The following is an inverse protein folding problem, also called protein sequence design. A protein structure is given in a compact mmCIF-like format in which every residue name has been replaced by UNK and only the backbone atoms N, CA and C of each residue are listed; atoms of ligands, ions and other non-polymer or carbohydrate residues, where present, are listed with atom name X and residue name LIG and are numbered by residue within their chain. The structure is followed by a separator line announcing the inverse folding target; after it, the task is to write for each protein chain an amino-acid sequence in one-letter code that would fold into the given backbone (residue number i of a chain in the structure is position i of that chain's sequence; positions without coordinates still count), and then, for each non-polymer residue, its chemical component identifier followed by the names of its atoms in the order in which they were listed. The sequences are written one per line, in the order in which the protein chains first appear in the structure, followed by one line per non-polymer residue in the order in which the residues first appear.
data_IF_754992526618
#
_entry.id   IF_754992526618
#
_cell.length_a   1.000
_cell.length_b   1.000
_cell.length_c   1.000
_cell.angle_alpha   90.00
_cell.angle_beta   90.00
_cell.angle_gamma   90.00
#
_symmetry.space_group_name_H-M   'P 1'
#
loop_
_entity.id
_entity.type
_entity.pdbx_description
1 polymer ?
#
# COMPACT_ATOMS: atom_id res chain seq x y z
N UNK A 1 -0.55 16.95 -19.34
CA UNK A 1 -1.65 16.36 -19.00
C UNK A 1 -1.39 15.00 -18.59
N UNK A 2 -1.43 14.70 -17.03
CA UNK A 2 -0.94 13.61 -16.29
C UNK A 2 -1.79 12.88 -16.46
N UNK A 3 -1.79 11.73 -17.54
CA UNK A 3 -2.57 10.33 -17.48
C UNK A 3 -3.32 10.03 -15.74
N UNK A 4 -3.86 9.86 -15.49
CA UNK A 4 -4.76 9.47 -14.52
C UNK A 4 -4.64 8.02 -14.12
N UNK A 5 -4.67 7.59 -15.20
CA UNK A 5 -4.72 5.84 -15.33
C UNK A 5 -3.40 5.21 -14.97
N UNK A 6 -2.07 6.03 -14.91
CA UNK A 6 -0.74 5.67 -14.34
C UNK A 6 -0.78 5.87 -12.98
N UNK A 7 -1.32 6.22 -12.53
CA UNK A 7 -1.16 6.58 -11.15
C UNK A 7 -2.35 5.64 -10.25
N UNK A 8 -3.18 5.62 -10.51
CA UNK A 8 -4.36 5.04 -9.67
C UNK A 8 -3.67 3.08 -9.50
N UNK A 9 -2.58 2.80 -10.16
CA UNK A 9 -2.09 1.94 -10.19
C UNK A 9 -1.36 1.74 -8.68
N UNK A 10 -0.68 2.88 -8.26
CA UNK A 10 0.18 2.80 -6.80
C UNK A 10 -0.63 2.85 -5.81
N UNK A 11 -0.64 1.99 -4.86
CA UNK A 11 -1.31 1.90 -3.41
C UNK A 11 -0.72 2.87 -2.55
N UNK A 12 0.10 3.55 -2.27
CA UNK A 12 0.44 4.46 -1.72
C UNK A 12 0.26 5.47 -2.17
N UNK A 13 0.03 5.88 -3.36
CA UNK A 13 -0.25 7.16 -4.07
C UNK A 13 -2.33 7.21 -3.39
N UNK A 14 -2.79 6.42 -3.72
CA UNK A 14 -4.21 6.58 -3.47
C UNK A 14 -4.42 6.58 -1.81
N UNK A 15 -3.45 5.64 -1.26
CA UNK A 15 -3.60 6.02 0.34
C UNK A 15 -3.31 6.98 0.69
N UNK A 16 -2.14 7.95 0.07
CA UNK A 16 -1.93 9.16 0.13
C UNK A 16 -2.76 10.13 -0.23
N UNK A 17 -3.52 10.31 -0.98
CA UNK A 17 -5.02 11.31 -1.90
C UNK A 17 -6.13 10.40 -1.25
N UNK A 18 -6.21 9.57 -0.71
CA UNK A 18 -7.57 9.41 0.36
C UNK A 18 -7.32 9.87 1.52
N UNK A 19 -6.12 9.59 2.45
CA UNK A 19 -5.47 10.70 3.53
C UNK A 19 -5.64 12.22 3.66
N UNK A 20 -5.71 12.90 2.45
CA UNK A 20 -6.06 14.38 2.35
C UNK A 20 -7.52 14.51 1.93
N UNK A 21 -7.92 13.77 1.30
CA UNK A 21 -9.82 14.02 0.83
C UNK A 21 -9.99 13.68 2.23
N UNK A 22 -9.81 12.68 2.47
CA UNK A 22 -10.37 12.51 4.55
C UNK A 22 -10.56 13.61 5.48
N UNK A 23 -8.76 14.37 5.24
CA UNK A 23 -8.93 15.59 6.23
C UNK A 23 -9.70 16.99 5.46
N UNK A 24 -9.73 16.70 4.28
CA UNK A 24 -10.72 17.91 3.24
C UNK A 24 -11.37 18.20 3.17
N UNK A 25 -12.54 17.18 3.32
CA UNK A 25 -13.63 16.67 4.11
C UNK A 25 -14.31 17.03 4.76
N UNK A 26 -13.30 16.59 5.99
CA UNK A 26 -13.89 16.32 7.68
C UNK A 26 -13.46 17.53 8.08
N UNK A 27 -13.81 18.54 8.62
CA UNK A 27 -13.74 19.81 9.07
C UNK A 27 -12.80 19.71 10.70
N UNK A 28 -12.26 18.99 10.88
CA UNK A 28 -11.54 18.71 12.49
C UNK A 28 -9.84 18.38 12.30
N UNK A 29 -9.10 18.25 11.16
CA UNK A 29 -7.78 17.90 11.41
C UNK A 29 -7.35 19.22 9.66
N UNK A 30 -7.97 20.28 9.25
CA UNK A 30 -7.58 21.26 8.47
C UNK A 30 -6.63 21.70 8.75
N UNK A 31 -6.17 22.25 10.00
CA UNK A 31 -5.56 23.31 10.57
C UNK A 31 -3.82 22.35 10.77
N UNK A 32 -3.95 20.85 11.29
CA UNK A 32 -3.09 20.80 11.24
C UNK A 32 -2.15 19.53 10.04
N UNK A 33 -3.71 19.79 8.93
CA UNK A 33 -2.63 19.85 7.56
C UNK A 33 -2.14 20.97 6.92
N UNK A 34 -2.50 22.02 7.09
CA UNK A 34 -2.28 23.17 7.14
C UNK A 34 -0.99 23.51 7.62
N UNK A 35 -0.87 23.39 8.28
CA UNK A 35 0.61 23.16 9.81
C UNK A 35 1.86 22.24 9.14
N UNK A 36 1.06 21.05 8.66
CA UNK A 36 2.15 20.25 7.96
C UNK A 36 2.60 20.58 6.51
N UNK A 37 1.62 20.96 6.12
CA UNK A 37 2.04 21.23 4.75
C UNK A 37 2.71 22.26 4.59
N UNK A 38 2.96 23.57 5.16
CA UNK A 38 3.36 24.71 5.95
C UNK A 38 2.69 25.09 4.86
N UNK A 39 1.08 25.49 4.50
CA UNK A 39 0.01 26.33 3.74
C UNK A 39 -0.81 27.46 4.72
N UNK A 40 -1.14 28.10 4.20
CA UNK A 40 -2.35 29.20 5.20
C UNK A 40 -3.55 28.41 4.58
N UNK A 41 -4.02 27.66 3.25
CA UNK A 41 -5.46 27.32 3.01
C UNK A 41 -5.62 26.43 1.88
N UNK A 42 -6.69 25.97 1.91
CA UNK A 42 -6.68 25.00 0.83
C UNK A 42 -6.30 24.91 -0.85
N UNK A 43 -5.97 26.40 -1.44
CA UNK A 43 -5.39 26.67 -2.31
C UNK A 43 -4.01 25.73 -2.42
N UNK A 44 -3.31 26.82 -1.55
CA UNK A 44 -2.14 26.03 -0.97
C UNK A 44 -2.23 24.32 -0.70
N UNK A 45 -2.66 23.74 -0.31
CA UNK A 45 -2.50 22.28 -0.84
C UNK A 45 -2.55 21.83 -2.55
N UNK A 46 -3.19 22.60 -3.23
CA UNK A 46 -3.11 21.72 -4.95
C UNK A 46 -2.17 22.18 -5.12
N UNK A 47 -1.25 23.39 -4.72
CA UNK A 47 0.50 23.56 -4.88
C UNK A 47 1.09 22.16 -5.10
N UNK A 48 1.27 21.63 -3.55
CA UNK A 48 1.76 19.96 -3.52
C UNK A 48 0.82 18.65 -4.24
N UNK A 49 -0.23 19.14 -4.10
CA UNK A 49 -0.94 18.03 -5.05
C UNK A 49 -0.80 17.77 -6.32
N UNK A 50 -0.46 19.10 -7.17
CA UNK A 50 -0.19 19.44 -8.71
C UNK A 50 0.80 19.51 -9.16
N UNK A 51 1.67 20.57 -8.52
CA UNK A 51 3.02 21.16 -9.00
C UNK A 51 4.37 20.69 -8.40
N UNK A 52 4.29 20.39 -7.22
CA UNK A 52 5.64 20.18 -5.74
C UNK A 52 5.01 18.74 -5.01
N UNK A 53 4.69 17.66 -5.91
CA UNK A 53 4.26 16.47 -5.75
C UNK A 53 5.25 15.67 -4.81
N UNK A 54 5.16 15.68 -3.89
CA UNK A 54 6.81 14.82 -2.98
C UNK A 54 6.29 13.91 -2.37
N UNK A 55 6.11 12.67 -3.07
CA UNK A 55 5.70 11.05 -2.38
C UNK A 55 6.30 11.02 -0.48
N UNK A 56 7.36 11.23 0.02
CA UNK A 56 7.53 11.31 1.01
C UNK A 56 6.89 12.22 1.95
N UNK A 57 6.18 13.28 1.81
CA UNK A 57 5.85 14.22 2.54
C UNK A 57 4.76 13.76 2.71
N UNK A 58 4.19 13.26 1.15
CA UNK A 58 2.15 12.95 1.70
C UNK A 58 2.57 11.30 2.65
N UNK A 59 3.37 10.80 2.61
CA UNK A 59 3.92 9.32 3.52
C UNK A 59 4.05 9.77 4.52
N UNK A 60 4.80 10.86 4.81
CA UNK A 60 5.18 11.37 7.15
C UNK A 60 3.44 12.07 6.95
N UNK A 61 2.46 12.81 6.04
CA UNK A 61 1.38 13.13 6.35
C UNK A 61 0.44 11.65 6.85
N UNK A 62 0.50 10.90 6.33
CA UNK A 62 -0.08 9.69 6.42
C UNK A 62 0.15 8.95 8.05
N UNK A 63 1.26 8.92 8.18
CA UNK A 63 2.03 8.43 9.21
C UNK A 63 1.87 9.74 10.62
N UNK A 64 1.75 10.77 10.42
CA UNK A 64 1.25 11.53 11.62
C UNK A 64 -0.18 11.67 11.57
N UNK A 65 -1.35 11.44 10.83
CA UNK A 65 -2.34 10.93 10.94
C UNK A 65 -2.75 9.76 11.95
N UNK A 66 -1.61 8.76 11.38
CA UNK A 66 -1.67 7.37 12.72
C UNK A 66 -1.47 7.74 13.71
N UNK A 67 -0.29 8.57 14.07
CA UNK A 67 -0.16 8.91 15.13
C UNK A 67 -1.52 9.80 16.35
N UNK A 68 -2.21 10.10 15.59
CA UNK A 68 -3.40 10.73 16.26
C UNK A 68 -4.28 11.58 16.02
N UNK A 69 -4.01 12.25 14.62
CA UNK A 69 -4.29 13.73 13.67
C UNK A 69 -5.77 13.21 13.61
N UNK A 70 -6.38 11.62 13.62
CA UNK A 70 -7.47 11.64 12.93
C UNK A 70 -8.40 10.14 12.61
N UNK A 71 -9.24 9.94 12.00
CA UNK A 71 -9.70 7.99 11.86
C UNK A 71 -8.80 7.70 10.76
N UNK A 72 -7.47 7.53 11.11
CA UNK A 72 -6.66 6.82 10.06
C UNK A 72 -6.90 5.00 9.85
N UNK A 73 -7.74 4.50 11.02
CA UNK A 73 -8.16 3.20 10.76
C UNK A 73 -9.05 2.57 9.62
N UNK A 74 -10.16 2.95 8.97
CA UNK A 74 -11.02 2.90 8.39
C UNK A 74 -9.92 3.58 6.98
N UNK A 75 -9.20 4.16 6.75
CA UNK A 75 -8.43 4.59 5.44
C UNK A 75 -7.61 3.00 5.07
N UNK A 76 -6.81 2.81 6.59
CA UNK A 76 -5.74 1.83 6.63
C UNK A 76 -6.49 0.15 6.61
N UNK A 77 -7.76 -0.17 6.64
CA UNK A 77 -9.07 -1.49 7.02
C UNK A 77 -9.37 -1.13 5.09
N UNK A 78 -9.50 0.06 4.34
CA UNK A 78 -9.61 0.02 3.36
C UNK A 78 -8.84 -0.43 2.18
N UNK A 79 -7.35 0.36 2.18
CA UNK A 79 -6.12 0.21 2.30
C UNK A 79 -5.66 -1.71 1.63
N UNK A 80 -5.86 -2.33 2.93
CA UNK A 80 -6.16 -4.17 2.87
C UNK A 80 -7.20 -4.60 2.17
N UNK A 81 -8.15 -4.34 2.23
CA UNK A 81 -9.29 -4.51 1.40
C UNK A 81 -9.17 -4.21 -0.49
N UNK A 82 -8.62 -2.76 -0.71
CA UNK A 82 -8.32 -2.95 -1.85
C UNK A 82 -6.87 -3.69 -2.29
N UNK A 83 -5.87 -3.95 -1.64
CA UNK A 83 -4.44 -4.82 -1.86
C UNK A 83 -5.24 -6.31 -2.24
N UNK A 84 -6.18 -6.93 -1.33
CA UNK A 84 -6.49 -8.33 -1.22
C UNK A 84 -8.05 -8.07 -3.01
N UNK A 85 -8.40 -7.32 -2.94
CA UNK A 85 -8.98 -7.00 -4.89
C UNK A 85 -7.94 -7.02 -5.20
N UNK A 86 -7.06 -6.87 -5.69
CA UNK A 86 -6.16 -6.78 -6.98
C UNK A 86 -5.65 -8.28 -7.05
N UNK A 87 -5.05 -9.24 -5.74
CA UNK A 87 -5.24 -10.60 -5.78
C UNK A 87 -6.03 -11.24 -6.58
N UNK A 88 -7.58 -10.81 -5.78
CA UNK A 88 -8.73 -11.82 -6.55
C UNK A 88 -9.15 -11.53 -8.13
N UNK A 89 -8.93 -10.25 -8.08
CA UNK A 89 -8.96 -9.79 -9.87
C UNK A 89 -7.99 -10.51 -10.92
N UNK A 90 -7.01 -11.00 -10.54
CA UNK A 90 -5.68 -12.11 -11.24
C UNK A 90 -5.83 -13.49 -11.01
N UNK A 91 -6.34 -13.37 -9.93
CA UNK A 91 -6.45 -15.20 -9.34
C UNK A 91 -6.92 -15.71 -10.96
N UNK A 92 -7.84 -15.82 -11.66
CA UNK A 92 -8.66 -16.44 -12.39
C UNK A 92 -7.35 -16.69 -13.94
N UNK A 93 -6.28 -15.68 -13.76
CA UNK A 93 -5.37 -15.60 -14.99
C UNK A 93 -4.31 -16.60 -14.38
N UNK A 94 -4.16 -17.16 -12.93
CA UNK A 94 -2.92 -17.34 -12.11
C UNK A 94 -2.60 -18.77 -12.60
N UNK A 95 -1.93 -19.70 -13.49
CA UNK A 95 -1.38 -20.67 -13.70
C UNK A 95 -1.72 -21.83 -12.48
N UNK A 96 -2.42 -22.49 -12.79
CA UNK A 96 -2.57 -23.73 -11.55
C UNK A 96 -1.18 -24.39 -10.54
N UNK A 97 -0.08 -24.44 -11.32
CA UNK A 97 1.15 -24.84 -10.82
C UNK A 97 1.32 -23.54 -9.59
N UNK A 98 0.91 -22.51 -10.13
CA UNK A 98 1.57 -21.45 -8.70
C UNK A 98 0.93 -21.70 -7.14
N UNK A 99 -0.42 -22.03 -7.68
CA UNK A 99 -1.28 -22.62 -6.54
C UNK A 99 -0.78 -23.81 -5.77
N UNK A 100 -0.34 -24.60 -6.29
CA UNK A 100 -0.49 -25.79 -5.82
C UNK A 100 0.83 -26.45 -5.05
N UNK A 101 1.71 -25.10 -4.88
CA UNK A 101 3.25 -25.09 -4.16
C UNK A 101 2.62 -24.98 -2.42
N UNK A 102 3.52 -25.55 -1.32
CA UNK A 102 3.64 -25.53 0.02
C UNK A 102 3.05 -24.34 0.53
N UNK A 103 3.25 -23.19 0.05
CA UNK A 103 3.19 -21.84 -0.27
C UNK A 103 1.67 -21.11 -0.07
N UNK A 104 1.15 -22.06 -0.62
CA UNK A 104 0.19 -21.15 -1.80
C UNK A 104 0.35 -20.46 -2.63
N UNK A 105 -0.68 -19.66 -3.00
CA UNK A 105 0.02 -18.21 -4.18
C UNK A 105 0.95 -16.89 -3.36
N UNK A 106 1.97 -17.29 -4.19
CA UNK A 106 2.96 -16.67 -3.66
C UNK A 106 3.43 -15.06 -4.19
N UNK A 107 2.71 -14.02 -3.50
CA UNK A 107 2.61 -12.97 -3.53
C UNK A 107 3.82 -12.01 -3.68
N UNK A 108 4.40 -11.33 -4.23
CA UNK A 108 5.68 -10.62 -4.01
C UNK A 108 5.33 -9.68 -3.45
N UNK A 109 5.74 -8.61 -1.91
CA UNK A 109 5.41 -7.42 -2.20
C UNK A 109 6.38 -6.78 -2.18
N UNK A 110 6.71 -5.58 -2.99
CA UNK A 110 7.54 -4.03 -3.10
C UNK A 110 6.79 -2.97 -2.87
N UNK A 111 8.04 -1.92 -2.00
CA UNK A 111 7.80 -0.51 -2.20
C UNK A 111 7.59 -0.99 -0.31
N UNK A 112 7.65 0.68 0.33
CA UNK A 112 7.91 0.91 1.84
C UNK A 112 5.97 0.61 2.45
N UNK A 113 5.23 0.56 1.45
CA UNK A 113 3.92 0.38 1.98
C UNK A 113 3.86 -1.00 2.88
N UNK A 114 4.13 -2.15 2.83
CA UNK A 114 4.69 -3.37 3.24
C UNK A 114 5.05 -3.38 4.85
N UNK A 115 5.92 -2.13 4.78
CA UNK A 115 6.56 -1.90 6.46
C UNK A 115 5.00 -1.58 7.72
N UNK A 116 4.23 -1.01 7.09
CA UNK A 116 2.86 -1.41 8.06
C UNK A 116 1.74 -2.36 7.74
N UNK A 117 2.19 -3.27 7.35
CA UNK A 117 1.43 -4.64 7.15
C UNK A 117 0.69 -4.77 8.15
N UNK A 118 1.28 -4.94 9.34
CA UNK A 118 0.21 -5.25 10.32
C UNK A 118 -0.84 -4.56 10.70
N UNK A 119 -0.95 -3.30 10.22
CA UNK A 119 -2.30 -2.42 10.10
C UNK A 119 -3.31 -2.68 8.98
N UNK A 120 -3.03 -3.02 8.16
CA UNK A 120 -3.73 -3.44 6.78
C UNK A 120 -4.35 -4.63 7.05
N UNK A 121 -3.51 -5.51 7.85
CA UNK A 121 -3.61 -6.79 7.48
C UNK A 121 -5.27 -7.16 7.63
N UNK A 122 -6.16 -6.81 8.34
CA UNK A 122 -7.33 -6.79 8.36
C UNK A 122 -8.25 -6.80 7.31
N UNK A 123 -8.08 -5.95 6.85
CA UNK A 123 -8.61 -5.54 5.62
C UNK A 123 -8.33 -6.20 4.70
N UNK A 124 -7.47 -6.48 4.83
CA UNK A 124 -6.58 -7.65 3.85
C UNK A 124 -7.95 -9.02 3.75
N UNK A 125 -7.28 -9.55 4.95
CA UNK A 125 -7.96 -10.92 5.05
C UNK A 125 -9.81 -10.68 5.06
N UNK A 126 -10.27 -10.01 5.76
CA UNK A 126 -11.71 -9.43 5.73
C UNK A 126 -12.26 -9.50 3.75
N UNK A 127 -11.33 -8.88 3.11
CA UNK A 127 -11.59 -9.22 1.41
C UNK A 127 -11.04 -10.30 0.57
N UNK A 128 -10.10 -10.98 0.74
CA UNK A 128 -9.66 -12.32 0.34
C UNK A 128 -10.31 -13.26 0.69
N UNK A 129 -11.26 -13.85 0.00
CA UNK A 129 -11.96 -15.18 0.49
C UNK A 129 -11.45 -16.09 -0.20
N UNK A 130 -11.13 -16.19 -1.43
CA UNK A 130 -10.82 -16.25 -3.35
C UNK A 130 -10.24 -17.15 -3.32
N UNK A 131 -8.88 -17.11 -2.41
CA UNK A 131 -7.52 -18.12 -2.38
C UNK A 131 -7.95 -19.07 -1.24
N UNK A 132 -6.91 -20.46 -1.84
CA UNK A 132 -7.08 -21.18 -0.72
C UNK A 132 -6.22 -20.73 0.50
N UNK A 133 -5.05 -20.42 0.04
CA UNK A 133 -4.16 -20.10 0.96
C UNK A 133 -2.76 -19.43 0.05
N UNK A 134 -2.46 -17.97 1.00
CA UNK A 134 -1.72 -17.34 0.20
C UNK A 134 -0.44 -17.25 0.75
N UNK A 135 0.71 -16.83 0.33
CA UNK A 135 2.13 -16.17 1.60
C UNK A 135 2.65 -15.07 0.72
N UNK A 136 2.63 -14.02 1.53
CA UNK A 136 3.56 -12.51 1.15
C UNK A 136 5.13 -12.68 1.46
N UNK A 137 5.79 -12.35 0.38
CA UNK A 137 7.08 -12.34 0.28
C UNK A 137 7.80 -11.13 -0.15
N UNK A 138 9.03 -10.60 0.69
CA UNK A 138 9.93 -9.85 0.08
C UNK A 138 11.18 -9.70 -0.07
N UNK A 139 12.25 -9.10 -0.94
CA UNK A 139 13.28 -9.22 -1.36
C UNK A 139 14.09 -9.11 -0.80
N UNK A 140 15.04 -10.02 -0.44
CA UNK A 140 16.42 -10.31 0.40
C UNK A 140 17.13 -9.06 0.36
N UNK A 141 17.75 -9.22 -1.69
CA UNK A 141 18.74 -8.87 -2.01
C UNK A 141 19.12 -7.36 -2.56
N UNK A 142 19.85 -6.70 -2.50
CA UNK A 142 20.28 -5.40 -3.13
C UNK A 142 20.89 -5.81 -4.52
N UNK A 143 20.85 -5.24 -5.50
CA UNK A 143 21.42 -4.90 -6.74
C UNK A 143 22.85 -4.46 -6.40
N UNK A 144 23.67 -5.50 -6.68
CA UNK A 144 25.08 -5.15 -6.68
C UNK A 144 25.68 -5.65 -8.66
N UNK A 145 25.61 -4.70 -9.26
CA UNK A 145 25.74 -4.71 -10.59
C UNK A 145 27.24 -5.80 -11.06
N UNK A 146 26.69 -7.36 -10.50
CA UNK A 146 27.91 -8.72 -11.26
C UNK A 146 26.25 -9.32 -11.57
N UNK A 147 26.98 -10.48 -12.52
CA UNK A 147 25.92 -11.46 -12.55
C UNK A 147 26.44 -12.71 -11.89
N UNK A 148 25.54 -12.31 -10.17
CA UNK A 148 25.61 -13.61 -9.24
C UNK A 148 24.74 -14.26 -9.41
N UNK A 149 25.59 -15.57 -8.88
CA UNK A 149 23.91 -17.03 -9.15
C UNK A 149 22.89 -16.30 -8.43
N UNK A 150 21.92 -16.37 -8.92
CA UNK A 150 20.53 -16.18 -8.18
C UNK A 150 20.08 -17.70 -7.21
N UNK A 151 20.18 -17.24 -6.01
CA UNK A 151 19.67 -18.64 -5.32
C UNK A 151 18.52 -17.61 -4.93
N UNK A 152 17.38 -18.14 -5.64
CA UNK A 152 16.15 -17.57 -5.30
C UNK A 152 15.31 -18.09 -3.70
N UNK A 153 15.66 -19.15 -2.98
CA UNK A 153 15.29 -19.55 -1.68
C UNK A 153 16.12 -18.40 -1.03
N UNK A 154 17.53 -18.13 -1.04
CA UNK A 154 18.24 -17.66 -0.03
C UNK A 154 17.59 -15.78 -0.48
N UNK A 155 16.84 -15.29 -1.43
CA UNK A 155 17.06 -13.95 -1.84
C UNK A 155 15.44 -13.50 -1.12
N UNK A 156 14.85 -14.50 -0.90
CA UNK A 156 13.27 -14.25 -0.44
C UNK A 156 12.94 -14.40 0.48
N UNK A 157 12.22 -13.72 1.56
CA UNK A 157 11.88 -13.72 2.80
C UNK A 157 10.29 -13.61 2.76
N UNK A 158 9.53 -14.87 3.28
CA UNK A 158 8.43 -14.88 3.79
C UNK A 158 7.88 -14.50 5.06
N UNK A 159 7.05 -13.00 5.38
CA UNK A 159 6.84 -12.54 6.15
C UNK A 159 5.73 -12.66 6.53
N UNK A 160 3.94 -13.53 5.76
CA UNK A 160 3.45 -13.61 6.34
C UNK A 160 2.80 -14.89 5.39
N UNK A 161 1.82 -15.70 5.86
CA UNK A 161 1.03 -16.73 5.51
C UNK A 161 -0.70 -16.98 5.91
N UNK A 162 -1.11 -16.79 4.90
CA UNK A 162 -2.76 -17.17 5.72
C UNK A 162 -3.37 -18.28 4.63
N UNK A 163 -3.96 -19.11 5.25
CA UNK A 163 -4.55 -20.12 4.82
C UNK A 163 -6.31 -20.17 4.89
N UNK A 164 -7.36 -19.89 3.97
CA UNK A 164 -8.74 -19.89 4.26
C UNK A 164 -8.94 -21.20 4.78
N UNK A 165 -10.24 -21.02 5.65
CA UNK A 165 -10.38 -22.63 6.21
C UNK A 165 -11.96 -23.04 5.38
#
# INVERSE_FOLDING_TARGET
LLNPEGLATNPSYWMQHQAVKIVFDGLDNLEAMFDYFQVSDRMGLLTHLYRTFEKSKFAGFCLKLAEGWGPLWPLVFQAGEVLAQHIVAVLPKIDQILLQGDLGLPVVCVGSVWKSWEMMREGEESACTAASSFSLLNLGAKHIGQAVPLDYKASVGVFYTHSFA
#
